data_IF_433706616507
#
_entry.id   IF_433706616507
#
_cell.length_a   1.000
_cell.length_b   1.000
_cell.length_c   1.000
_cell.angle_alpha   90.00
_cell.angle_beta   90.00
_cell.angle_gamma   90.00
#
_symmetry.space_group_name_H-M   'P 1'
#
loop_
_entity.id
_entity.type
_entity.pdbx_description
1 polymer ?
#
# COMPACT_ATOMS: atom_id res chain seq x y z
N UNK A 1 -2.19 -8.66 -26.70
CA UNK A 1 -3.22 -8.69 -26.90
C UNK A 1 -4.10 -7.30 -26.29
N UNK A 2 -4.87 -6.73 -27.10
CA UNK A 2 -5.53 -5.66 -26.45
C UNK A 2 -6.95 -5.99 -26.50
N UNK A 3 -7.18 -6.03 -25.75
CA UNK A 3 -9.24 -6.00 -25.31
C UNK A 3 -9.63 -4.97 -25.24
N UNK A 4 -10.65 -4.67 -26.22
CA UNK A 4 -11.77 -4.13 -25.79
C UNK A 4 -12.25 -3.88 -24.32
N UNK A 5 -12.27 -3.12 -23.81
CA UNK A 5 -12.69 -3.28 -22.11
C UNK A 5 -14.59 -2.81 -22.61
N UNK A 6 -14.52 -2.25 -23.24
CA UNK A 6 -15.92 -1.22 -24.01
C UNK A 6 -16.87 -3.01 -24.55
N UNK A 7 -16.72 -3.64 -25.04
CA UNK A 7 -17.40 -4.98 -25.74
C UNK A 7 -16.95 -6.19 -24.48
N UNK A 8 -16.23 -5.95 -23.39
CA UNK A 8 -15.98 -7.26 -22.34
C UNK A 8 -15.63 -6.75 -20.83
N UNK A 9 -16.49 -6.07 -20.08
CA UNK A 9 -16.18 -5.48 -18.81
C UNK A 9 -14.56 -6.69 -17.86
N UNK A 10 -13.59 -6.14 -17.18
CA UNK A 10 -12.66 -6.80 -16.77
C UNK A 10 -13.40 -7.55 -15.52
N UNK A 11 -13.52 -8.95 -15.77
CA UNK A 11 -13.39 -9.64 -14.77
C UNK A 11 -12.03 -10.40 -14.07
N UNK A 12 -12.28 -9.77 -12.77
CA UNK A 12 -11.19 -10.26 -11.91
C UNK A 12 -11.51 -11.55 -11.14
N UNK A 13 -11.05 -12.70 -10.91
CA UNK A 13 -11.32 -14.06 -9.77
C UNK A 13 -9.24 -14.24 -8.70
N UNK A 14 -9.94 -13.83 -7.55
CA UNK A 14 -9.34 -14.45 -6.78
C UNK A 14 -8.64 -15.98 -6.86
N UNK A 15 -7.00 -16.45 -6.52
CA UNK A 15 -7.03 -17.71 -7.24
C UNK A 15 -6.01 -17.84 -5.94
N UNK A 16 -5.30 -19.25 -5.72
CA UNK A 16 -4.36 -19.56 -4.79
C UNK A 16 -4.88 -19.58 -3.14
N UNK A 17 -5.54 -20.62 -2.81
CA UNK A 17 -6.41 -20.53 -1.82
C UNK A 17 -5.51 -21.62 -0.72
N UNK A 18 -4.34 -22.28 -1.10
CA UNK A 18 -3.82 -22.76 -0.93
C UNK A 18 -3.13 -22.76 0.58
N UNK A 19 -2.91 -21.44 0.69
CA UNK A 19 -3.09 -20.67 2.35
C UNK A 19 -3.75 -20.61 3.18
N UNK A 20 -4.92 -20.86 2.60
CA UNK A 20 -6.66 -20.07 2.74
C UNK A 20 -6.95 -21.29 4.26
N UNK A 21 -7.04 -20.24 5.39
CA UNK A 21 -7.57 -21.04 6.32
C UNK A 21 -9.36 -20.35 6.85
N UNK A 22 -9.91 -20.83 7.94
CA UNK A 22 -10.34 -19.65 8.87
C UNK A 22 -9.64 -18.97 9.85
N UNK A 23 -9.96 -18.10 9.86
CA UNK A 23 -9.31 -16.91 11.19
C UNK A 23 -9.18 -17.48 12.65
N UNK A 24 -10.58 -18.26 13.40
CA UNK A 24 -9.97 -19.16 14.12
C UNK A 24 -9.00 -20.71 14.18
N UNK A 25 -8.11 -20.45 12.81
CA UNK A 25 -7.28 -21.56 12.46
C UNK A 25 -6.24 -20.93 12.83
N UNK A 26 -5.68 -19.59 13.17
CA UNK A 26 -4.29 -18.83 12.45
C UNK A 26 -3.81 -19.09 13.84
N UNK A 27 -2.31 -19.62 14.40
CA UNK A 27 -1.95 -19.43 15.45
C UNK A 27 -1.22 -18.55 15.90
N UNK A 28 -0.54 -17.97 16.85
CA UNK A 28 -0.02 -16.57 17.03
C UNK A 28 1.57 -16.91 16.39
N UNK A 29 2.51 -16.42 15.89
CA UNK A 29 3.64 -16.61 15.47
C UNK A 29 3.57 -16.91 13.86
N UNK A 30 2.51 -17.04 13.58
CA UNK A 30 2.38 -17.55 11.84
C UNK A 30 2.58 -16.38 10.63
N UNK A 31 3.58 -16.64 10.14
CA UNK A 31 3.58 -15.96 9.19
C UNK A 31 3.43 -16.17 7.82
N UNK A 32 2.97 -16.03 7.37
CA UNK A 32 2.17 -16.96 5.98
C UNK A 32 2.13 -15.58 4.82
N UNK A 33 2.22 -15.84 3.78
CA UNK A 33 1.90 -15.00 2.38
C UNK A 33 3.42 -14.58 2.01
N UNK A 34 3.18 -13.57 1.24
CA UNK A 34 4.66 -12.51 0.56
C UNK A 34 4.94 -11.77 1.16
N UNK A 35 6.28 -11.26 1.92
CA UNK A 35 7.05 -10.97 2.82
C UNK A 35 6.40 -9.30 2.07
N UNK A 36 6.07 -8.54 1.28
CA UNK A 36 6.32 -7.10 0.39
C UNK A 36 4.56 -6.48 0.72
N UNK A 37 3.74 -7.99 1.06
CA UNK A 37 2.16 -7.76 1.09
C UNK A 37 2.12 -8.02 2.01
N UNK A 38 2.45 -8.42 3.49
CA UNK A 38 2.51 -8.75 4.50
C UNK A 38 2.22 -7.58 5.83
N UNK A 39 1.16 -7.83 6.44
CA UNK A 39 0.44 -6.69 7.47
C UNK A 39 1.76 -6.99 8.63
N UNK A 40 1.29 -5.58 9.28
CA UNK A 40 2.41 -5.26 10.46
C UNK A 40 2.08 -6.41 11.55
N UNK A 41 0.95 -6.52 11.69
CA UNK A 41 0.57 -7.72 12.75
C UNK A 41 1.02 -9.12 12.25
N UNK A 42 1.40 -9.61 11.23
CA UNK A 42 1.20 -10.74 10.33
C UNK A 42 3.25 -10.99 10.92
N UNK A 43 3.84 -9.53 10.55
CA UNK A 43 5.25 -9.66 10.30
C UNK A 43 6.27 -9.61 12.25
N UNK A 44 5.06 -9.02 12.83
CA UNK A 44 5.27 -9.01 14.38
C UNK A 44 5.17 -10.43 15.23
N UNK A 45 4.14 -11.68 13.98
CA UNK A 45 3.81 -12.43 14.96
C UNK A 45 2.82 -12.69 15.54
N UNK A 46 2.00 -11.48 15.69
CA UNK A 46 1.13 -11.09 16.81
C UNK A 46 -0.45 -12.14 16.04
N UNK A 47 -1.28 -11.94 16.75
CA UNK A 47 -2.44 -12.56 16.47
C UNK A 47 -3.18 -11.79 15.35
N UNK A 48 -3.22 -12.44 14.14
CA UNK A 48 -4.31 -11.86 13.16
C UNK A 48 -5.57 -12.52 12.36
N UNK A 49 -6.41 -11.74 12.03
CA UNK A 49 -7.23 -12.31 11.24
C UNK A 49 -7.71 -11.43 9.43
N UNK A 50 -9.23 -12.01 9.20
CA UNK A 50 -9.26 -11.25 7.59
C UNK A 50 -8.84 -9.71 7.48
N UNK A 51 -8.41 -8.78 8.28
CA UNK A 51 -7.94 -7.79 8.23
C UNK A 51 -6.49 -7.69 7.52
N UNK A 52 -5.69 -8.74 7.75
CA UNK A 52 -4.37 -8.89 7.03
C UNK A 52 -4.55 -8.81 5.30
N UNK A 53 -5.93 -9.34 5.17
CA UNK A 53 -6.18 -9.62 3.54
C UNK A 53 -6.65 -8.08 2.87
N UNK A 54 -7.31 -6.92 3.61
CA UNK A 54 -7.09 -5.73 3.25
C UNK A 54 -5.93 -4.82 3.35
N UNK A 55 -4.98 -5.23 4.27
CA UNK A 55 -3.61 -4.78 4.36
C UNK A 55 -2.96 -4.88 2.78
N UNK A 56 -3.23 -6.15 2.58
CA UNK A 56 -2.18 -6.90 1.09
C UNK A 56 -2.90 -6.41 0.03
N UNK A 57 -4.43 -6.53 -0.13
CA UNK A 57 -4.88 -6.05 -1.16
C UNK A 57 -5.05 -4.23 -1.65
N UNK A 58 -4.37 -3.45 -0.56
CA UNK A 58 -4.46 -2.52 -1.04
C UNK A 58 -2.85 -1.94 -1.12
N UNK A 59 -1.89 -2.65 -1.26
CA UNK A 59 -0.97 -2.75 -1.78
C UNK A 59 -0.62 -3.04 -2.65
N UNK A 60 -1.48 -3.87 -3.28
CA UNK A 60 -1.81 -4.48 -4.93
C UNK A 60 -2.19 -3.17 -5.69
N UNK A 61 -3.38 -2.50 -4.80
CA UNK A 61 -4.33 -1.58 -5.53
C UNK A 61 -3.37 -0.33 -5.87
N UNK A 62 -2.43 0.11 -4.95
CA UNK A 62 -1.59 0.83 -4.52
C UNK A 62 -0.07 0.61 -6.20
N UNK A 63 0.18 -0.68 -5.94
CA UNK A 63 1.01 -0.94 -7.15
C UNK A 63 0.44 -1.58 -8.76
N UNK A 64 -0.86 -1.32 -8.96
CA UNK A 64 -1.59 -0.99 -10.18
C UNK A 64 -1.58 0.31 -10.57
N UNK A 65 -1.73 1.00 -9.84
CA UNK A 65 -1.75 2.72 -10.03
C UNK A 65 -0.35 3.28 -10.32
N UNK A 66 0.82 2.90 -9.20
CA UNK A 66 1.83 3.53 -9.41
C UNK A 66 2.45 2.74 -10.82
N UNK A 67 2.71 1.31 -10.51
CA UNK A 67 2.91 0.30 -11.40
C UNK A 67 4.34 -0.22 -10.58
N UNK A 68 4.32 -0.21 -9.50
CA UNK A 68 5.55 -0.75 -8.60
C UNK A 68 4.73 -1.60 -6.85
N UNK A 69 5.30 -1.91 -6.31
CA UNK A 69 5.49 -2.30 -5.19
C UNK A 69 5.80 -0.98 -4.17
N UNK A 70 4.94 -0.73 -3.05
CA UNK A 70 5.08 0.40 -2.09
C UNK A 70 6.09 -0.54 -1.54
N UNK A 71 5.96 -1.09 -0.92
CA UNK A 71 6.94 -1.63 0.09
C UNK A 71 7.63 -3.15 -0.16
N UNK A 72 8.66 -3.01 -1.28
CA UNK A 72 9.91 -3.91 -1.86
C UNK A 72 10.59 -4.68 -0.95
N UNK A 73 10.13 -5.08 0.03
CA UNK A 73 11.36 -5.21 1.36
C UNK A 73 11.34 -6.99 0.96
N UNK A 74 12.68 -7.41 1.12
CA UNK A 74 13.04 -9.07 0.59
C UNK A 74 12.77 -9.22 2.63
N UNK A 75 12.56 -9.27 3.47
CA UNK A 75 12.66 -9.55 4.84
C UNK A 75 11.54 -8.58 5.44
N UNK A 76 10.62 -8.97 6.95
CA UNK A 76 10.24 -8.39 7.31
C UNK A 76 10.48 -7.44 7.56
N UNK A 77 11.57 -7.07 8.15
CA UNK A 77 12.40 -5.77 8.99
C UNK A 77 12.26 -4.84 7.80
N UNK A 78 12.43 -5.02 6.24
CA UNK A 78 12.39 -4.16 5.69
C UNK A 78 11.33 -3.56 5.45
N UNK A 79 10.58 -4.60 5.02
CA UNK A 79 8.65 -3.93 4.77
C UNK A 79 8.66 -3.13 6.34
N UNK A 80 9.00 -3.17 7.49
CA UNK A 80 8.52 -2.56 8.69
C UNK A 80 8.96 -1.36 8.90
N UNK A 81 10.21 -1.09 8.25
CA UNK A 81 11.10 -0.18 8.27
C UNK A 81 10.50 0.99 7.37
N UNK A 82 10.19 0.30 5.66
CA UNK A 82 9.36 0.86 5.15
C UNK A 82 8.00 1.37 5.81
N UNK A 83 7.42 0.77 6.20
CA UNK A 83 5.76 1.44 7.03
C UNK A 83 6.34 1.89 7.86
N UNK A 84 7.51 2.19 8.53
CA UNK A 84 7.66 3.22 9.97
C UNK A 84 7.70 4.46 9.05
N UNK A 85 8.97 4.53 8.29
CA UNK A 85 9.24 5.67 7.46
C UNK A 85 8.29 6.01 6.80
N UNK A 86 6.82 5.66 6.43
CA UNK A 86 5.93 6.31 5.94
C UNK A 86 4.92 6.52 6.11
N UNK A 87 4.49 5.87 7.78
CA UNK A 87 3.46 5.67 8.34
C UNK A 87 3.75 6.03 9.74
N UNK A 88 4.57 6.38 10.33
CA UNK A 88 5.32 6.22 11.50
C UNK A 88 4.91 5.12 12.41
N UNK A 89 5.62 5.10 13.42
CA UNK A 89 5.67 3.49 14.35
C UNK A 89 4.42 3.24 15.11
N UNK A 90 4.53 1.98 14.39
CA UNK A 90 4.07 1.30 15.51
C UNK A 90 4.28 0.74 16.92
N UNK A 91 2.75 0.78 17.77
CA UNK A 91 2.94 1.36 19.30
C UNK A 91 4.40 0.29 20.36
N UNK A 92 4.37 -0.88 19.37
CA UNK A 92 5.63 -1.78 20.19
C UNK A 92 6.99 -1.82 19.87
N UNK A 93 7.37 -1.48 18.75
CA UNK A 93 9.04 -2.10 17.98
C UNK A 93 9.54 -0.55 17.31
N UNK A 94 10.63 -0.15 17.72
CA UNK A 94 11.35 0.25 16.91
C UNK A 94 12.44 -0.35 15.85
N UNK A 95 12.52 0.58 14.69
CA UNK A 95 13.70 -0.26 13.51
C UNK A 95 14.99 -0.41 14.64
N UNK A 96 15.20 0.71 15.18
CA UNK A 96 16.81 0.80 15.87
C UNK A 96 17.26 0.02 16.66
N UNK A 97 15.92 -1.10 17.85
CA UNK A 97 16.07 -1.67 18.57
C UNK A 97 16.62 -2.80 17.97
N UNK A 98 15.87 -3.12 16.58
CA UNK A 98 16.59 -4.27 16.08
C UNK A 98 17.07 -4.73 15.83
N UNK A 99 18.12 -3.45 14.47
CA UNK A 99 19.30 -3.19 14.19
C UNK A 99 19.91 -3.67 15.29
N UNK A 100 20.27 -3.00 16.63
CA UNK A 100 21.19 -3.38 17.72
C UNK A 100 20.94 -4.91 18.33
N UNK A 101 19.50 -5.21 18.19
CA UNK A 101 19.79 -6.70 18.35
C UNK A 101 20.68 -7.69 17.49
N UNK A 102 20.12 -7.33 16.11
CA UNK A 102 20.68 -8.61 15.32
C UNK A 102 21.96 -8.12 14.09
N UNK A 103 21.60 -7.02 14.18
CA UNK A 103 23.10 -6.17 13.10
C UNK A 103 22.47 -6.39 11.95
N UNK A 104 21.61 -6.37 11.65
CA UNK A 104 20.99 -6.45 10.29
C UNK A 104 20.90 -5.08 9.90
N UNK A 105 20.90 -4.77 8.65
CA UNK A 105 20.71 -3.19 7.73
C UNK A 105 20.29 -3.77 6.62
N UNK A 106 18.99 -3.09 6.61
CA UNK A 106 17.66 -2.92 5.76
C UNK A 106 18.38 -2.00 4.56
N UNK A 107 18.16 -2.97 3.35
CA UNK A 107 18.79 -2.23 2.02
C UNK A 107 17.79 -1.37 1.41
N UNK A 108 17.57 -0.03 1.23
CA UNK A 108 16.86 0.54 0.54
C UNK A 108 16.24 0.17 -0.78
N UNK A 109 15.59 -0.77 -0.75
CA UNK A 109 14.84 -0.95 -2.25
C UNK A 109 13.70 -0.16 -3.20
N UNK A 110 13.26 0.81 -2.14
CA UNK A 110 12.20 1.75 -2.52
C UNK A 110 12.28 2.20 -3.93
N UNK A 111 11.75 2.25 -4.80
CA UNK A 111 11.87 2.54 -6.49
C UNK A 111 10.67 4.15 -5.78
N UNK A 112 9.50 4.37 -4.87
CA UNK A 112 9.08 5.62 -4.66
C UNK A 112 9.31 5.83 -3.19
N UNK A 113 9.84 6.31 -2.44
CA UNK A 113 9.82 6.84 -1.00
C UNK A 113 8.77 8.19 -0.76
N UNK A 114 7.92 7.55 0.16
CA UNK A 114 6.92 8.37 0.67
C UNK A 114 7.24 8.82 2.15
N UNK A 115 6.91 10.04 2.68
CA UNK A 115 7.11 10.49 3.90
C UNK A 115 5.53 10.41 4.81
N UNK A 116 4.63 10.53 3.79
CA UNK A 116 3.12 10.66 4.40
C UNK A 116 2.39 9.63 3.13
N UNK A 117 1.44 8.39 3.38
CA UNK A 117 0.54 7.60 2.14
C UNK A 117 -0.07 9.40 1.24
N UNK A 118 -0.40 10.51 2.16
CA UNK A 118 -0.44 11.61 1.16
C UNK A 118 -0.16 12.40 0.29
N UNK A 119 1.44 11.93 -0.02
CA UNK A 119 2.44 11.63 -0.91
C UNK A 119 1.79 11.24 -2.44
N UNK A 120 1.02 9.87 -2.71
CA UNK A 120 0.82 9.26 -3.60
C UNK A 120 -0.27 9.72 -4.35
N UNK A 121 -1.05 11.22 -3.79
CA UNK A 121 -2.07 12.07 -4.92
C UNK A 121 -1.11 12.70 -5.73
N UNK A 122 -0.05 13.10 -5.30
CA UNK A 122 1.27 13.56 -6.37
C UNK A 122 1.80 12.91 -7.42
N UNK A 123 1.77 11.25 -6.63
CA UNK A 123 2.73 10.64 -7.43
C UNK A 123 1.85 10.01 -8.31
N UNK A 124 0.38 9.99 -8.34
CA UNK A 124 -0.68 9.37 -9.13
C UNK A 124 -1.03 10.09 -10.14
N UNK A 125 -1.18 11.98 -9.70
CA UNK A 125 -0.68 13.01 -10.63
C UNK A 125 0.13 13.21 -11.99
N UNK A 126 0.94 13.16 -11.08
CA UNK A 126 2.71 12.82 -12.16
C UNK A 126 2.69 11.60 -12.71
N UNK A 127 1.90 10.35 -12.84
CA UNK A 127 2.04 8.87 -13.71
C UNK A 127 1.11 9.00 -14.36
N UNK A 128 -0.16 9.46 -13.88
CA UNK A 128 -1.37 9.14 -14.72
C UNK A 128 -1.85 10.54 -15.35
N UNK A 129 -1.67 11.35 -14.56
CA UNK A 129 -2.09 12.83 -14.51
C UNK A 129 -3.38 12.95 -14.13
N UNK A 130 -3.91 14.09 -13.99
CA UNK A 130 -4.65 14.61 -13.16
C UNK A 130 -6.24 13.61 -13.08
N UNK A 131 -6.84 12.89 -12.75
CA UNK A 131 -7.79 12.43 -12.66
C UNK A 131 -9.12 12.11 -11.14
N UNK A 132 -10.41 12.03 -11.56
CA UNK A 132 -11.24 12.81 -10.69
C UNK A 132 -11.36 11.40 -9.52
N UNK A 133 -10.83 11.67 -8.36
CA UNK A 133 -11.13 10.53 -7.42
C UNK A 133 -9.75 10.18 -6.82
N UNK A 134 -8.62 10.39 -7.02
CA UNK A 134 -7.66 10.39 -6.99
C UNK A 134 -7.15 10.79 -5.03
N UNK A 135 -7.77 11.78 -4.96
CA UNK A 135 -8.11 12.08 -3.48
C UNK A 135 -8.83 11.38 -2.60
N UNK A 136 -9.98 10.59 -3.37
CA UNK A 136 -10.71 9.96 -2.58
C UNK A 136 -10.04 8.32 -2.40
N UNK A 137 -9.75 8.10 -3.67
CA UNK A 137 -8.24 6.64 -3.28
C UNK A 137 -6.76 6.98 -2.49
N UNK A 138 -6.49 8.10 -2.42
CA UNK A 138 -5.48 8.07 -1.16
C UNK A 138 -6.51 7.96 0.45
N UNK A 139 -7.99 8.46 0.35
CA UNK A 139 -8.31 8.39 1.49
C UNK A 139 -9.16 6.74 1.95
N UNK A 140 -9.05 5.86 0.55
CA UNK A 140 -9.38 4.66 0.86
C UNK A 140 -8.09 4.02 1.44
N UNK A 141 -6.82 3.98 0.81
CA UNK A 141 -5.71 3.90 0.84
C UNK A 141 -5.35 4.05 2.73
N UNK A 142 -5.70 5.10 3.21
CA UNK A 142 -5.36 5.20 4.61
C UNK A 142 -6.61 4.30 5.39
N UNK A 143 -7.46 4.10 5.21
CA UNK A 143 -7.91 3.44 5.61
C UNK A 143 -7.90 1.85 6.06
N UNK A 144 -7.28 1.63 4.22
CA UNK A 144 -7.37 -0.22 4.26
C UNK A 144 -5.95 -0.59 5.19
N UNK A 145 -4.77 0.60 4.82
CA UNK A 145 -3.05 0.59 5.27
C UNK A 145 -3.45 1.10 7.12
N UNK A 146 -4.60 1.24 7.89
CA UNK A 146 -4.42 1.65 9.45
C UNK A 146 -3.67 -0.08 9.76
N UNK A 147 -2.59 0.96 10.79
CA UNK A 147 -1.56 0.06 11.59
C UNK A 147 -2.27 -0.83 12.28
N UNK A 148 -3.15 -0.47 13.44
CA UNK A 148 -4.04 -1.17 14.12
C UNK A 148 -5.19 -1.55 13.11
N UNK A 149 -5.02 -3.22 12.85
CA UNK A 149 -5.96 -4.12 12.52
C UNK A 149 -7.22 -3.61 12.72
N UNK A 150 -7.66 -3.62 13.91
CA UNK A 150 -8.99 -3.37 14.03
C UNK A 150 -9.50 -2.15 14.18
N UNK A 151 -9.01 -1.08 13.58
CA UNK A 151 -9.27 0.00 12.43
C UNK A 151 -9.16 0.19 11.34
N UNK A 152 -9.10 -1.21 10.78
CA UNK A 152 -8.78 -1.18 9.18
C UNK A 152 -9.48 -1.48 8.88
N UNK A 153 -10.11 -0.53 7.62
CA UNK A 153 -11.81 -0.74 6.85
C UNK A 153 -12.03 -2.44 6.23
N UNK A 154 -12.84 -2.87 6.36
CA UNK A 154 -13.35 -4.54 5.99
C UNK A 154 -13.93 -4.29 4.25
N UNK A 155 -14.23 -5.61 4.05
CA UNK A 155 -14.66 -5.21 2.66
C UNK A 155 -16.35 -4.59 2.36
N UNK A 156 -16.84 -4.96 3.29
CA UNK A 156 -17.86 -4.37 3.41
C UNK A 156 -18.18 -2.67 3.48
N UNK A 157 -17.30 -2.32 3.93
CA UNK A 157 -17.03 -1.11 3.79
C UNK A 157 -16.93 0.14 2.99
N UNK A 158 -15.37 -1.00 2.55
CA UNK A 158 -14.85 -0.45 1.43
C UNK A 158 -15.87 -0.07 0.30
N UNK A 159 -16.67 -0.91 -0.39
CA UNK A 159 -18.38 -0.74 -1.15
C UNK A 159 -19.08 -0.27 -0.67
N UNK A 160 -19.05 0.38 0.35
CA UNK A 160 -19.61 1.79 0.69
C UNK A 160 -18.69 2.93 0.57
N UNK A 161 -17.41 3.54 0.65
CA UNK A 161 -16.51 3.95 0.55
C UNK A 161 -16.53 5.26 -0.86
N UNK A 162 -16.88 6.41 -0.29
CA UNK A 162 -16.99 7.49 -1.93
C UNK A 162 -16.32 7.31 -2.90
N UNK A 163 -14.83 6.74 -2.88
CA UNK A 163 -14.24 6.15 -4.22
C UNK A 163 -15.21 4.94 -4.88
N UNK A 164 -15.64 3.99 -4.14
CA UNK A 164 -16.59 3.36 -5.11
C UNK A 164 -18.56 3.11 -5.29
N UNK A 165 -18.42 4.62 -4.39
CA UNK A 165 -20.02 4.99 -4.37
C UNK A 165 -20.05 6.77 -4.36
N UNK A 166 -19.50 6.87 -5.06
CA UNK A 166 -19.27 8.44 -5.33
C UNK A 166 -20.74 9.41 -4.79
N UNK A 167 -21.76 8.74 -5.30
CA UNK A 167 -23.35 9.10 -4.92
C UNK A 167 -23.81 9.18 -3.41
N UNK A 168 -22.97 9.16 -2.64
CA UNK A 168 -23.11 8.90 -1.12
C UNK A 168 -21.87 10.68 -0.44
N UNK A 169 -21.11 11.04 -1.36
CA UNK A 169 -20.62 12.27 -1.09
C UNK A 169 -20.38 12.97 -1.18
N UNK A 170 -22.17 13.70 -1.31
CA UNK A 170 -22.30 15.62 -1.07
C UNK A 170 -21.39 16.49 -0.09
N UNK A 171 -20.32 15.95 0.02
CA UNK A 171 -19.53 16.84 0.97
C UNK A 171 -18.00 17.00 0.48
N UNK A 172 -17.60 17.07 -0.52
CA UNK A 172 -16.43 17.80 -0.66
C UNK A 172 -16.78 18.82 -1.61
N UNK A 173 -16.35 20.24 -1.12
CA UNK A 173 -16.38 21.48 -2.31
C UNK A 173 -14.81 21.32 -3.20
N UNK A 174 -14.97 21.19 -4.70
CA UNK A 174 -14.16 21.17 -5.71
C UNK A 174 -13.11 22.14 -5.39
N UNK A 175 -12.04 22.22 -5.76
CA UNK A 175 -10.64 22.92 -5.60
C UNK A 175 -10.49 23.28 -6.88
N UNK A 176 -10.35 24.68 -7.00
CA UNK A 176 -9.85 25.38 -8.43
C UNK A 176 -8.67 24.82 -8.44
N UNK A 177 -7.76 24.25 -9.24
CA UNK A 177 -6.30 23.66 -9.71
C UNK A 177 -5.64 24.92 -10.12
N UNK A 178 -5.10 25.78 -9.42
CA UNK A 178 -4.24 27.11 -10.42
C UNK A 178 -3.08 26.65 -9.48
N UNK A 179 -2.16 25.97 -9.79
CA UNK A 179 -0.56 26.02 -10.03
C UNK A 179 0.54 25.48 -9.25
N UNK A 180 1.35 24.89 -10.33
CA UNK A 180 2.12 23.33 -10.09
C UNK A 180 3.21 23.63 -9.19
N UNK A 181 3.51 22.97 -8.19
CA UNK A 181 4.70 23.02 -7.07
C UNK A 181 5.72 22.42 -7.79
N UNK A 182 6.73 22.59 -7.99
CA UNK A 182 7.61 21.98 -8.61
C UNK A 182 8.03 20.67 -7.80
N UNK A 183 8.34 19.51 -7.96
CA UNK A 183 8.87 18.55 -7.18
C UNK A 183 10.50 18.42 -7.79
N UNK A 184 11.74 18.61 -6.43
CA UNK A 184 12.69 18.78 -6.99
C UNK A 184 13.28 16.67 -6.90
N UNK A 185 12.82 16.13 -8.11
CA UNK A 185 13.76 15.32 -8.73
C UNK A 185 15.26 15.08 -8.77
N UNK A 186 15.89 14.35 -7.99
CA UNK A 186 17.76 13.99 -8.04
C UNK A 186 17.65 13.36 -9.18
N UNK A 187 18.33 13.48 -10.08
CA UNK A 187 18.41 13.02 -10.99
C UNK A 187 19.23 11.81 -11.07
N UNK A 188 19.15 10.56 -10.63
CA UNK A 188 20.21 9.39 -11.30
C UNK A 188 20.71 9.38 -12.41
N UNK A 189 21.27 9.52 -13.43
CA UNK A 189 22.48 10.07 -14.51
C UNK A 189 22.45 8.53 -14.92
N UNK A 190 21.77 8.51 -15.51
CA UNK A 190 22.04 6.42 -16.46
C UNK A 190 22.90 6.36 -17.17
N UNK A 191 24.42 6.32 -17.58
CA UNK A 191 24.96 6.30 -18.20
C UNK A 191 24.64 5.49 -19.34
N UNK A 192 24.51 5.27 -20.73
CA UNK A 192 24.09 3.84 -21.55
C UNK A 192 25.43 3.91 -22.50
N UNK A 193 26.44 2.51 -21.87
CA UNK A 193 27.34 2.35 -22.84
C UNK A 193 28.62 2.79 -23.63
N UNK A 194 29.57 2.09 -22.95
CA UNK A 194 30.77 1.76 -24.01
C UNK A 194 30.86 0.19 -23.88
N UNK A 195 31.29 -0.17 -25.35
CA UNK A 195 31.83 -1.56 -25.77
C UNK A 195 33.06 -1.71 -25.10
#
# INVERSE_FOLDING_TARGET
MVVNRYESPVKVRLIDFGLACPASAVMPGDRVGTVGYSAPEVMLGLPYNEASDMWSLELVAVELVTGVPLYPGKKYYDVLKFIIETQGQPPDHTAQQFKYETGYESLETRYIKLTRLDDLEQIMLFRRGPEDGQRLFVSLIKEMLALDAHQRITPSQVLRHPFFNPGLSNRFPSINTEKPYRVNLQHGIFHPGQK
#
